data_IF_851614163263
#
_entry.id   IF_851614163263
#
_cell.length_a   1.000
_cell.length_b   1.000
_cell.length_c   1.000
_cell.angle_alpha   90.00
_cell.angle_beta   90.00
_cell.angle_gamma   90.00
#
_symmetry.space_group_name_H-M   'P 1'
#
loop_
_entity.id
_entity.type
_entity.pdbx_description
1 polymer ?
#
# COMPACT_ATOMS: atom_id res chain seq x y z
N UNK A 1 -24.84 18.14 4.32
CA UNK A 1 -23.41 19.04 4.22
C UNK A 1 -22.52 17.81 5.08
N UNK A 2 -21.33 16.36 4.78
CA UNK A 2 -20.81 15.79 5.49
C UNK A 2 -19.53 16.43 5.77
N UNK A 3 -19.28 16.83 7.33
CA UNK A 3 -18.12 17.52 7.91
C UNK A 3 -17.34 16.69 8.64
N UNK A 4 -18.14 15.54 8.85
CA UNK A 4 -16.88 14.12 8.92
C UNK A 4 -16.34 13.43 8.57
N UNK A 5 -15.91 13.72 7.15
CA UNK A 5 -15.37 13.10 6.15
C UNK A 5 -15.40 11.77 6.21
N UNK A 6 -14.16 10.94 6.16
CA UNK A 6 -13.42 9.57 6.37
C UNK A 6 -13.82 8.89 7.84
N UNK A 7 -14.11 10.26 8.63
CA UNK A 7 -14.30 9.91 10.47
C UNK A 7 -15.53 9.29 10.78
N UNK A 8 -16.25 7.89 10.12
CA UNK A 8 -17.89 8.02 10.54
C UNK A 8 -17.34 6.85 11.23
N UNK A 9 -18.76 6.52 12.35
CA UNK A 9 -18.60 5.15 13.19
C UNK A 9 -16.94 4.89 13.87
N UNK A 10 -16.29 3.85 14.01
CA UNK A 10 -15.55 3.31 14.65
C UNK A 10 -13.97 4.36 14.72
N UNK A 11 -14.08 5.01 13.16
CA UNK A 11 -12.61 5.60 12.28
C UNK A 11 -12.52 6.97 13.28
N UNK A 12 -14.08 7.76 13.72
CA UNK A 12 -14.19 8.84 14.46
C UNK A 12 -13.68 8.59 16.01
N UNK A 13 -14.74 7.43 16.51
CA UNK A 13 -13.99 7.00 18.19
C UNK A 13 -12.50 7.18 18.31
N UNK A 14 -11.91 6.18 17.54
CA UNK A 14 -10.95 5.74 17.52
C UNK A 14 -10.58 7.07 17.28
N UNK A 15 -10.48 7.88 16.36
CA UNK A 15 -9.20 9.38 16.20
C UNK A 15 -10.08 10.66 17.50
N UNK A 16 -10.96 9.84 18.06
CA UNK A 16 -10.86 11.14 18.95
C UNK A 16 -11.12 10.88 20.65
N UNK A 17 -10.05 9.53 20.43
CA UNK A 17 -9.94 8.87 21.65
C UNK A 17 -11.51 8.44 22.64
N UNK A 18 -12.49 8.65 21.92
CA UNK A 18 -13.96 8.39 22.76
C UNK A 18 -14.15 6.70 22.65
N UNK A 19 -14.15 6.12 24.01
CA UNK A 19 -14.21 5.12 24.47
C UNK A 19 -15.92 4.56 24.63
N UNK A 20 -16.39 3.67 23.26
CA UNK A 20 -17.82 3.09 23.06
C UNK A 20 -17.95 2.44 23.94
N UNK A 21 -19.04 2.11 24.56
CA UNK A 21 -19.95 1.07 25.56
C UNK A 21 -19.68 -0.12 24.47
N UNK A 22 -19.77 -0.54 23.51
CA UNK A 22 -19.72 -1.55 22.44
C UNK A 22 -18.99 -1.06 21.53
N UNK A 23 -17.66 -1.43 21.46
CA UNK A 23 -17.01 -1.13 19.85
C UNK A 23 -17.12 -2.00 18.87
N UNK A 24 -16.66 -1.06 17.96
CA UNK A 24 -17.05 -2.01 16.57
C UNK A 24 -16.34 -3.66 16.25
N UNK A 25 -17.44 -4.79 16.11
CA UNK A 25 -16.87 -5.92 15.77
C UNK A 25 -16.61 -6.24 17.26
N UNK A 26 -17.21 -5.98 18.12
CA UNK A 26 -17.19 -6.75 19.97
C UNK A 26 -18.67 -7.53 19.48
N UNK A 27 -17.82 -8.30 20.58
CA UNK A 27 -19.32 -9.78 20.19
C UNK A 27 -18.27 -11.15 21.63
N UNK A 28 -18.96 -11.05 22.52
CA UNK A 28 -19.17 -12.04 23.63
C UNK A 28 -19.31 -13.30 23.15
N UNK A 29 -18.52 -14.71 23.69
CA UNK A 29 -18.47 -15.70 23.70
C UNK A 29 -19.02 -16.51 24.81
N UNK A 30 -19.21 -18.01 25.10
CA UNK A 30 -19.32 -18.48 26.20
C UNK A 30 -18.21 -19.68 26.30
N UNK A 31 -16.84 -19.42 25.61
CA UNK A 31 -15.59 -19.58 25.53
C UNK A 31 -14.79 -18.61 25.21
N UNK A 32 -13.38 -19.48 25.56
CA UNK A 32 -12.38 -17.71 25.21
C UNK A 32 -11.15 -18.42 24.41
N UNK A 33 -10.87 -17.27 23.62
CA UNK A 33 -9.85 -17.91 22.65
C UNK A 33 -8.43 -16.80 22.39
N UNK A 34 -7.57 -18.11 22.64
CA UNK A 34 -5.91 -16.80 22.74
C UNK A 34 -5.55 -16.97 21.40
N UNK A 35 -4.59 -15.86 20.92
CA UNK A 35 -4.01 -15.65 19.63
C UNK A 35 -2.92 -15.59 19.98
N UNK A 36 -1.95 -16.03 18.69
CA UNK A 36 -0.89 -16.55 18.67
C UNK A 36 -0.12 -16.31 17.49
N UNK A 37 1.15 -16.32 17.45
CA UNK A 37 2.11 -16.61 15.94
C UNK A 37 1.29 -15.74 14.82
N UNK A 38 1.49 -14.27 14.58
CA UNK A 38 0.80 -13.81 13.93
C UNK A 38 2.57 -13.86 12.89
N UNK A 39 1.88 -14.28 11.15
CA UNK A 39 2.83 -14.35 10.52
C UNK A 39 2.16 -13.99 9.37
N UNK A 40 3.43 -13.15 8.93
CA UNK A 40 3.38 -12.52 6.98
C UNK A 40 3.83 -13.54 5.86
N UNK A 41 3.25 -13.64 4.94
CA UNK A 41 3.91 -13.99 3.95
C UNK A 41 5.65 -13.05 3.31
N UNK A 42 5.46 -12.11 3.62
CA UNK A 42 6.78 -10.86 3.56
C UNK A 42 6.92 -9.79 4.72
N UNK A 43 8.32 -9.26 5.12
CA UNK A 43 7.90 -7.79 5.61
C UNK A 43 7.86 -6.73 5.09
N UNK A 44 8.02 -6.78 3.35
CA UNK A 44 7.72 -5.48 2.37
C UNK A 44 7.33 -6.43 1.35
N UNK A 45 6.42 -5.30 0.84
CA UNK A 45 5.56 -5.78 -0.56
C UNK A 45 5.44 -4.39 -1.24
N UNK A 46 5.59 -4.49 -2.83
CA UNK A 46 5.35 -3.58 -3.50
C UNK A 46 3.88 -3.55 -4.42
N UNK A 47 3.33 -2.82 -4.80
CA UNK A 47 1.75 -2.78 -4.83
C UNK A 47 1.08 -3.81 -6.31
N UNK A 48 2.39 -4.65 -6.75
CA UNK A 48 2.23 -5.70 -7.59
C UNK A 48 1.77 -7.19 -6.56
N UNK A 49 2.51 -7.01 -5.39
CA UNK A 49 2.15 -8.20 -4.56
C UNK A 49 1.11 -7.98 -3.92
N UNK A 50 0.81 -9.69 -3.31
CA UNK A 50 -0.55 -10.04 -2.20
C UNK A 50 0.14 -10.08 -1.24
N UNK A 51 0.21 -10.06 -0.06
CA UNK A 51 0.55 -10.03 1.70
C UNK A 51 -0.74 -11.17 2.20
N UNK A 52 -0.23 -12.34 2.40
CA UNK A 52 -0.81 -13.47 3.35
C UNK A 52 -0.14 -12.94 4.50
N UNK A 53 -1.22 -12.69 5.42
CA UNK A 53 -1.03 -13.16 6.87
C UNK A 53 -1.74 -14.22 7.55
N UNK A 54 -1.04 -15.06 8.59
CA UNK A 54 -1.77 -15.62 8.91
C UNK A 54 -1.58 -15.35 10.65
N UNK A 55 -2.59 -16.24 11.40
CA UNK A 55 -2.27 -16.14 12.81
C UNK A 55 -3.22 -17.65 13.50
N UNK A 56 -2.74 -17.73 14.30
CA UNK A 56 -3.01 -19.21 15.04
C UNK A 56 -3.81 -18.81 16.08
N UNK A 57 -5.44 -19.44 16.42
CA UNK A 57 -6.29 -19.10 17.36
C UNK A 57 -6.84 -20.22 18.31
N UNK A 58 -6.60 -20.85 19.25
CA UNK A 58 -6.74 -21.67 20.25
C UNK A 58 -8.41 -21.18 21.15
N UNK A 59 -8.95 -22.19 20.95
CA UNK A 59 -10.43 -22.23 21.84
C UNK A 59 -9.77 -22.94 23.20
N UNK A 60 -9.58 -21.62 24.45
CA UNK A 60 -8.88 -22.08 26.31
C UNK A 60 -10.09 -22.35 26.71
N UNK A 61 -11.40 -22.35 26.10
CA UNK A 61 -12.56 -22.50 27.49
C UNK A 61 -13.05 -24.25 27.17
N UNK A 62 -13.74 -24.22 27.76
CA UNK A 62 -14.58 -25.48 28.20
C UNK A 62 -16.30 -26.42 27.06
N UNK A 63 -16.39 -24.90 26.42
CA UNK A 63 -17.21 -25.60 24.71
C UNK A 63 -16.88 -24.98 23.77
N UNK A 64 -17.53 -25.63 22.46
CA UNK A 64 -16.91 -25.09 21.09
C UNK A 64 -17.52 -23.96 21.05
N UNK A 65 -17.20 -23.35 20.00
CA UNK A 65 -17.35 -21.65 19.99
C UNK A 65 -16.75 -21.12 19.09
N UNK A 66 -17.42 -20.25 17.86
CA UNK A 66 -16.92 -19.68 16.83
C UNK A 66 -16.25 -18.26 17.03
N UNK A 67 -15.43 -18.21 16.82
CA UNK A 67 -14.81 -16.59 16.67
C UNK A 67 -14.50 -15.50 15.51
N UNK A 68 -14.66 -14.36 15.10
CA UNK A 68 -14.03 -13.98 14.29
C UNK A 68 -13.49 -13.12 14.58
N UNK A 69 -12.30 -13.59 13.96
CA UNK A 69 -10.34 -12.90 13.64
C UNK A 69 -11.16 -11.93 13.09
N UNK A 70 -10.54 -10.99 13.32
CA UNK A 70 -10.48 -9.38 12.55
C UNK A 70 -9.25 -8.65 12.03
N UNK A 71 -8.70 -8.47 11.41
CA UNK A 71 -7.81 -7.94 10.68
C UNK A 71 -7.89 -6.44 10.24
N UNK A 72 -6.85 -5.34 10.88
CA UNK A 72 -6.99 -4.11 10.81
C UNK A 72 -5.91 -3.83 10.13
N UNK A 73 -5.72 -2.97 9.49
CA UNK A 73 -4.37 -2.29 8.87
C UNK A 73 -4.09 -0.60 9.39
N UNK A 74 -3.41 0.03 9.98
CA UNK A 74 -2.74 1.24 10.45
C UNK A 74 -1.64 1.59 9.55
N UNK A 75 -1.70 2.81 9.11
CA UNK A 75 -0.81 3.69 8.32
C UNK A 75 0.05 4.22 9.30
N UNK A 76 1.55 4.27 9.45
CA UNK A 76 2.26 4.31 10.67
C UNK A 76 2.41 6.31 10.60
N UNK A 77 2.87 6.60 9.20
CA UNK A 77 3.39 7.73 8.50
C UNK A 77 2.41 8.00 7.03
N UNK A 78 1.65 8.58 7.69
CA UNK A 78 0.60 9.13 6.39
C UNK A 78 0.70 10.83 6.07
N UNK A 79 1.02 11.16 5.18
CA UNK A 79 0.68 13.18 4.65
C UNK A 79 -0.74 13.06 4.56
N UNK A 80 -1.55 12.16 4.46
CA UNK A 80 -3.21 12.39 3.89
C UNK A 80 -3.65 11.81 5.77
N UNK A 81 -4.74 12.68 6.06
CA UNK A 81 -5.30 12.28 7.33
C UNK A 81 -6.22 11.34 6.90
N UNK A 82 -5.64 10.14 7.86
CA UNK A 82 -5.91 8.64 7.39
C UNK A 82 -6.62 8.40 8.64
N UNK A 83 -8.09 7.44 9.53
CA UNK A 83 -8.44 6.38 10.37
C UNK A 83 -7.16 5.83 11.25
N UNK A 84 -7.08 6.21 12.85
CA UNK A 84 -5.95 5.55 13.39
C UNK A 84 -6.18 3.88 12.72
N UNK A 85 -7.12 2.95 12.34
CA UNK A 85 -6.99 1.45 11.94
C UNK A 85 -8.15 1.41 10.78
N UNK A 86 -8.39 0.75 9.99
CA UNK A 86 -9.24 0.32 9.07
C UNK A 86 -9.63 -0.60 9.24
N UNK A 87 -10.69 -1.84 9.22
CA UNK A 87 -10.47 -3.49 9.16
C UNK A 87 -10.75 -3.41 7.59
N UNK A 88 -9.99 -4.14 7.09
CA UNK A 88 -9.02 -4.72 5.91
C UNK A 88 -9.91 -6.05 5.42
N UNK A 89 -10.21 -7.19 6.61
CA UNK A 89 -10.47 -8.82 6.39
C UNK A 89 -11.32 -8.95 7.82
N UNK A 90 -11.91 -10.04 7.42
CA UNK A 90 -12.24 -11.48 9.01
C UNK A 90 -12.84 -12.26 8.23
N UNK A 91 -12.83 -13.64 9.15
CA UNK A 91 -12.58 -14.75 9.54
C UNK A 91 -13.00 -14.95 10.21
N UNK A 92 -14.15 -16.13 9.82
CA UNK A 92 -14.56 -17.18 11.14
C UNK A 92 -14.46 -18.52 11.45
N UNK A 93 -14.18 -18.56 12.46
CA UNK A 93 -13.59 -20.18 12.48
C UNK A 93 -14.45 -20.78 13.85
N UNK A 94 -14.84 -21.77 13.26
CA UNK A 94 -15.22 -22.82 14.58
C UNK A 94 -14.21 -23.30 15.38
N UNK A 95 -14.25 -23.81 16.57
CA UNK A 95 -13.45 -24.35 17.21
C UNK A 95 -13.84 -24.83 18.24
N UNK A 96 -13.16 -26.41 18.76
CA UNK A 96 -13.46 -27.18 19.84
C UNK A 96 -12.99 -27.00 20.41
N UNK A 97 -13.06 -27.40 21.89
CA UNK A 97 -12.45 -26.85 23.23
C UNK A 97 -10.74 -27.41 22.98
N UNK A 98 -10.19 -26.37 23.26
CA UNK A 98 -8.16 -26.96 23.27
C UNK A 98 -7.91 -27.15 21.70
N UNK A 99 -8.78 -26.97 20.74
CA UNK A 99 -8.48 -26.75 19.19
C UNK A 99 -7.62 -25.65 18.88
N UNK A 100 -6.85 -25.68 18.08
CA UNK A 100 -6.12 -24.05 17.04
C UNK A 100 -6.40 -24.90 15.75
N UNK A 101 -6.83 -23.52 15.49
CA UNK A 101 -7.01 -23.19 13.87
C UNK A 101 -6.38 -22.08 13.03
N UNK A 102 -5.44 -22.03 12.28
CA UNK A 102 -4.91 -21.00 11.41
C UNK A 102 -6.10 -20.00 10.65
N UNK A 103 -6.20 -18.80 11.20
CA UNK A 103 -6.82 -17.68 9.99
C UNK A 103 -5.94 -17.08 9.05
N UNK A 104 -6.70 -17.17 7.82
CA UNK A 104 -5.54 -16.75 6.77
C UNK A 104 -6.15 -15.76 6.01
N UNK A 105 -5.22 -14.53 5.61
CA UNK A 105 -6.10 -13.41 5.15
C UNK A 105 -5.37 -13.19 3.91
N UNK A 106 -5.74 -12.97 2.83
CA UNK A 106 -4.83 -11.76 1.59
C UNK A 106 -5.04 -10.59 1.88
N UNK A 107 -4.10 -9.82 1.99
CA UNK A 107 -4.34 -8.32 1.65
C UNK A 107 -3.45 -8.06 0.17
N UNK A 108 -4.46 -7.69 -0.33
CA UNK A 108 -3.56 -6.63 -2.32
C UNK A 108 -3.57 -5.08 -1.84
N UNK A 109 -3.08 -4.23 -2.65
CA UNK A 109 -3.12 -3.33 -2.60
C UNK A 109 -4.19 -2.33 -2.11
N UNK A 110 -5.24 -2.50 -2.09
CA UNK A 110 -6.57 -1.87 -1.82
C UNK A 110 -6.80 -2.13 -0.43
N UNK A 111 -6.06 -2.98 0.26
CA UNK A 111 -5.83 -2.70 1.68
C UNK A 111 -4.87 -1.65 2.30
N UNK A 112 -4.57 -1.17 1.40
CA UNK A 112 -3.20 -0.26 1.92
C UNK A 112 -3.78 1.80 1.35
N UNK A 113 -4.59 1.19 -0.26
CA UNK A 113 -4.73 2.71 -0.54
C UNK A 113 -5.61 3.66 0.49
N UNK A 114 -5.38 4.84 -0.28
CA UNK A 114 -6.26 6.12 -0.22
C UNK A 114 -7.13 6.75 -1.34
N UNK A 115 -7.42 7.69 -1.29
CA UNK A 115 -8.03 8.65 -2.73
C UNK A 115 -7.17 9.92 -2.41
N UNK A 116 -6.71 9.96 -3.28
CA UNK A 116 -5.52 11.36 -3.76
C UNK A 116 -6.59 12.54 -4.75
N UNK A 117 -7.48 13.22 -3.73
CA UNK A 117 -8.57 14.14 -4.00
C UNK A 117 -7.67 15.21 -5.24
N UNK A 118 -6.45 15.60 -5.07
CA UNK A 118 -6.19 16.14 -6.26
C UNK A 118 -5.30 15.32 -7.52
N UNK A 119 -5.40 14.39 -7.69
CA UNK A 119 -4.70 13.39 -8.76
C UNK A 119 -6.29 12.45 -8.81
N UNK A 120 -7.34 12.36 -8.32
CA UNK A 120 -8.41 11.98 -8.36
C UNK A 120 -8.26 10.50 -9.08
N UNK A 121 -7.54 9.91 -8.24
CA UNK A 121 -6.98 8.38 -8.56
C UNK A 121 -6.64 7.59 -6.82
N UNK A 122 -6.74 6.49 -7.03
CA UNK A 122 -6.11 5.69 -5.32
C UNK A 122 -4.82 5.16 -5.43
N UNK A 123 -4.28 6.16 -4.45
CA UNK A 123 -2.70 5.72 -4.25
C UNK A 123 -2.54 5.30 -2.93
N UNK A 124 -1.24 4.86 -2.83
CA UNK A 124 -0.30 4.69 -1.56
C UNK A 124 0.57 4.94 -1.75
N UNK A 125 1.23 5.56 -0.25
CA UNK A 125 2.54 6.16 0.11
C UNK A 125 3.31 4.98 0.84
N UNK A 126 4.77 4.92 -0.42
CA UNK A 126 5.52 4.25 0.68
C UNK A 126 5.99 4.24 2.38
N UNK A 127 5.73 3.42 2.95
CA UNK A 127 5.76 3.83 3.83
C UNK A 127 5.67 2.31 5.11
N UNK A 128 5.23 2.74 6.37
CA UNK A 128 5.41 1.08 7.68
C UNK A 128 3.98 1.33 7.67
N UNK A 129 3.39 0.08 7.52
CA UNK A 129 2.07 -0.43 7.81
C UNK A 129 1.98 -1.78 9.03
N UNK A 130 1.34 -1.23 10.12
CA UNK A 130 1.10 -2.03 11.40
C UNK A 130 -0.28 -2.84 10.79
N UNK A 131 0.29 -4.24 10.80
CA UNK A 131 -1.33 -5.15 10.77
C UNK A 131 -1.92 -5.54 12.04
N UNK A 132 -2.76 -5.33 12.32
CA UNK A 132 -3.44 -5.15 13.93
C UNK A 132 -4.41 -6.64 13.87
N UNK A 133 -4.05 -7.45 14.74
CA UNK A 133 -5.45 -8.56 14.49
C UNK A 133 -6.15 -8.89 15.96
N UNK A 134 -7.11 -8.83 16.08
CA UNK A 134 -8.22 -8.47 17.37
C UNK A 134 -9.57 -9.62 17.27
N UNK A 135 -10.24 -9.57 18.06
CA UNK A 135 -11.33 -9.83 18.82
C UNK A 135 -12.42 -8.80 18.37
N UNK A 136 -11.92 -7.24 18.02
CA UNK A 136 -12.78 -6.30 18.21
C UNK A 136 -11.75 -4.89 17.66
N UNK A 137 -12.47 -4.02 17.30
CA UNK A 137 -11.80 -2.36 17.11
C UNK A 137 -10.97 -2.03 18.38
N UNK A 138 -11.33 -2.11 19.21
CA UNK A 138 -10.53 -2.04 20.78
C UNK A 138 -9.94 -3.44 21.63
N UNK A 139 -9.73 -4.31 21.00
CA UNK A 139 -9.65 -5.53 21.28
C UNK A 139 -8.20 -6.17 20.31
N UNK A 140 -7.60 -5.50 20.29
CA UNK A 140 -6.15 -5.67 19.43
C UNK A 140 -5.49 -6.80 20.41
N UNK A 141 -4.87 -7.86 19.61
CA UNK A 141 -4.43 -9.20 20.41
C UNK A 141 -3.02 -9.25 19.95
N UNK A 142 -2.67 -9.08 18.61
CA UNK A 142 -1.30 -9.04 17.85
C UNK A 142 -1.27 -8.03 17.31
N UNK A 143 0.09 -7.62 16.93
CA UNK A 143 0.60 -6.32 15.91
C UNK A 143 1.71 -7.64 15.09
N UNK A 144 1.83 -6.95 13.99
CA UNK A 144 2.74 -7.01 12.65
C UNK A 144 2.93 -5.33 12.36
N UNK A 145 4.39 -5.45 11.60
CA UNK A 145 4.90 -4.40 10.71
C UNK A 145 5.10 -4.85 9.16
N UNK A 146 4.47 -4.61 8.24
CA UNK A 146 5.72 -4.68 6.90
C UNK A 146 5.52 -3.40 6.24
N UNK A 147 6.61 -3.41 5.42
CA UNK A 147 6.91 -2.10 4.76
C UNK A 147 6.46 -2.02 3.13
N UNK A 148 5.18 -1.21 2.62
CA UNK A 148 5.56 -0.47 1.39
C UNK A 148 6.09 -0.10 1.15
N UNK A 149 6.80 -0.84 -0.18
CA UNK A 149 7.57 -0.35 -1.03
C UNK A 149 7.18 0.40 -2.12
N UNK A 150 7.20 1.38 -2.25
CA UNK A 150 6.76 2.14 -3.70
C UNK A 150 8.17 1.73 -4.41
N UNK A 151 7.88 1.27 -5.55
CA UNK A 151 8.08 1.34 -6.83
C UNK A 151 8.51 2.85 -7.26
N UNK A 152 9.03 3.78 -7.36
CA UNK A 152 8.90 5.36 -7.67
C UNK A 152 8.52 5.15 -9.07
N UNK A 153 7.34 5.03 -9.41
CA UNK A 153 6.80 4.85 -10.45
C UNK A 153 6.61 6.50 -11.01
N UNK A 154 7.79 7.48 -10.97
CA UNK A 154 7.38 8.80 -10.83
C UNK A 154 6.83 8.50 -12.28
N UNK A 155 5.88 8.78 -12.89
CA UNK A 155 5.14 9.16 -14.35
C UNK A 155 6.33 9.51 -15.57
N UNK A 156 6.97 8.34 -16.10
CA UNK A 156 7.74 9.15 -16.85
C UNK A 156 6.87 9.84 -18.10
N UNK A 157 7.77 10.89 -18.23
CA UNK A 157 7.25 11.96 -19.44
C UNK A 157 8.73 13.05 -19.84
N UNK A 158 8.51 13.31 -21.16
CA UNK A 158 9.84 14.28 -21.84
C UNK A 158 10.15 15.20 -21.35
N UNK A 159 8.86 15.89 -20.36
CA UNK A 159 9.27 17.23 -19.10
C UNK A 159 9.77 16.69 -18.28
N UNK A 160 10.25 15.37 -17.87
CA UNK A 160 11.52 15.20 -16.91
C UNK A 160 12.79 15.27 -17.28
N UNK A 161 14.07 15.84 -16.43
CA UNK A 161 15.23 15.87 -16.14
C UNK A 161 15.99 14.78 -17.05
N UNK A 162 16.42 14.11 -18.05
CA UNK A 162 17.50 13.38 -18.63
C UNK A 162 17.98 12.13 -17.58
N UNK A 163 18.69 13.20 -16.27
CA UNK A 163 18.96 12.10 -15.46
C UNK A 163 18.48 11.40 -14.78
N UNK A 164 16.82 11.52 -14.96
CA UNK A 164 15.49 11.09 -14.23
C UNK A 164 15.45 9.99 -14.67
N UNK A 165 14.97 9.93 -15.95
CA UNK A 165 15.43 8.95 -17.44
C UNK A 165 15.59 8.09 -17.32
N UNK A 166 16.70 8.81 -17.26
CA UNK A 166 18.06 7.34 -17.45
C UNK A 166 18.94 6.55 -16.18
N UNK A 167 18.15 6.98 -14.90
CA UNK A 167 18.42 6.53 -13.38
C UNK A 167 16.88 5.31 -13.47
N UNK A 168 16.13 5.57 -14.30
CA UNK A 168 15.03 4.37 -14.17
C UNK A 168 15.30 3.24 -15.38
N UNK A 169 14.79 1.95 -14.73
CA UNK A 169 15.06 1.48 -15.54
C UNK A 169 14.50 1.25 -16.90
N UNK A 170 12.89 1.54 -17.07
CA UNK A 170 11.86 1.33 -18.17
C UNK A 170 12.46 2.90 -18.99
N UNK A 171 12.72 4.09 -18.38
CA UNK A 171 13.61 5.48 -19.19
C UNK A 171 14.74 5.09 -19.62
N UNK A 172 15.59 4.60 -19.13
CA UNK A 172 16.91 3.86 -20.04
C UNK A 172 16.20 2.72 -21.04
N UNK A 173 15.26 1.73 -20.77
CA UNK A 173 15.12 0.71 -21.93
C UNK A 173 14.77 1.54 -23.34
N UNK A 174 13.38 2.68 -22.94
CA UNK A 174 13.05 3.31 -24.02
C UNK A 174 14.11 4.25 -24.68
N UNK A 175 14.82 4.94 -24.17
CA UNK A 175 15.83 5.95 -24.52
C UNK A 175 16.92 5.05 -25.32
N UNK A 176 17.59 3.78 -24.89
CA UNK A 176 18.42 3.23 -25.31
C UNK A 176 17.89 2.77 -26.72
N UNK A 177 16.60 2.35 -27.19
CA UNK A 177 15.86 2.02 -28.25
C UNK A 177 15.79 2.66 -29.49
N UNK A 178 15.98 4.30 -28.90
CA UNK A 178 16.01 5.36 -29.81
C UNK A 178 17.62 6.11 -30.23
N UNK A 179 18.22 5.96 -29.05
CA UNK A 179 19.64 7.34 -29.06
C UNK A 179 20.67 6.48 -28.43
N UNK A 180 20.51 4.82 -29.01
CA UNK A 180 22.06 4.53 -28.61
C UNK A 180 23.22 5.00 -28.32
N UNK A 181 23.51 5.77 -29.84
CA UNK A 181 24.71 6.04 -29.85
C UNK A 181 24.82 7.38 -29.19
N UNK A 182 23.98 8.05 -29.05
CA UNK A 182 23.79 9.32 -28.46
C UNK A 182 23.91 9.18 -27.22
N UNK A 183 23.78 8.51 -26.71
CA UNK A 183 23.65 7.85 -24.92
C UNK A 183 25.81 7.26 -24.54
N UNK A 184 26.49 7.34 -25.23
CA UNK A 184 27.39 6.77 -25.36
C UNK A 184 28.31 8.11 -25.91
N UNK A 185 27.76 8.99 -26.08
CA UNK A 185 28.51 9.94 -26.16
C UNK A 185 28.58 11.35 -25.50
N UNK A 186 29.42 11.95 -25.20
CA UNK A 186 30.32 12.90 -24.26
C UNK A 186 29.24 13.65 -24.03
N UNK A 187 28.54 14.45 -25.08
CA UNK A 187 27.47 15.08 -24.79
C UNK A 187 26.29 14.52 -24.53
N UNK A 188 26.42 13.44 -23.91
CA UNK A 188 25.49 12.84 -22.95
C UNK A 188 25.31 13.58 -21.14
N UNK A 189 26.71 14.12 -20.83
CA UNK A 189 26.66 14.55 -19.78
C UNK A 189 26.31 16.28 -19.47
N UNK A 190 26.62 16.75 -21.07
CA UNK A 190 26.36 18.02 -20.98
C UNK A 190 24.16 18.04 -20.90
N UNK A 191 23.25 17.21 -21.16
CA UNK A 191 22.11 17.25 -21.79
C UNK A 191 21.39 16.79 -19.92
N UNK A 192 22.43 16.35 -19.10
CA UNK A 192 21.54 15.63 -18.24
C UNK A 192 20.66 16.01 -17.34
N UNK A 193 20.88 17.65 -17.20
CA UNK A 193 19.71 18.34 -16.06
C UNK A 193 18.91 18.93 -17.60
N UNK A 194 19.22 18.82 -18.99
CA UNK A 194 18.22 19.40 -19.71
C UNK A 194 16.77 18.03 -19.82
N UNK A 195 15.48 18.87 -19.79
CA UNK A 195 14.59 17.65 -20.48
C UNK A 195 14.54 17.17 -21.90
N UNK A 196 13.56 16.42 -22.31
CA UNK A 196 13.67 15.88 -23.98
C UNK A 196 13.24 16.66 -24.78
N UNK A 197 11.98 17.77 -24.25
CA UNK A 197 11.41 18.94 -25.10
C UNK A 197 12.36 19.78 -25.26
N UNK A 198 13.16 20.35 -24.03
CA UNK A 198 14.65 21.36 -24.30
C UNK A 198 15.41 20.83 -25.01
N UNK A 199 15.95 19.36 -25.61
CA UNK A 199 16.92 18.81 -26.08
C UNK A 199 16.38 19.05 -27.72
N UNK A 200 14.70 18.44 -28.40
CA UNK A 200 14.27 18.86 -29.43
C UNK A 200 14.36 19.90 -29.93
N UNK A 201 14.22 21.04 -28.80
CA UNK A 201 14.59 22.31 -29.50
C UNK A 201 15.53 22.75 -29.58
N UNK A 202 16.65 22.30 -29.34
CA UNK A 202 17.98 22.57 -29.39
C UNK A 202 18.40 21.76 -30.31
N UNK A 203 18.34 21.00 -30.54
CA UNK A 203 18.79 19.90 -31.55
C UNK A 203 17.54 19.26 -32.71
N UNK A 204 16.79 19.84 -33.41
CA UNK A 204 15.37 19.56 -33.80
C UNK A 204 15.84 18.33 -35.24
N UNK A 205 17.16 18.15 -35.57
CA UNK A 205 17.60 16.72 -36.26
C UNK A 205 17.87 15.65 -35.11
N UNK A 206 17.89 15.80 -34.07
CA UNK A 206 17.91 14.61 -33.15
C UNK A 206 16.56 14.09 -32.75
N UNK A 207 15.61 15.05 -32.70
CA UNK A 207 14.31 14.63 -31.62
C UNK A 207 13.54 15.41 -32.66
N UNK A 208 12.48 14.55 -33.24
CA UNK A 208 11.79 15.36 -33.97
C UNK A 208 10.18 15.87 -33.56
N UNK A 209 9.12 16.61 -33.29
CA UNK A 209 8.31 16.59 -32.59
C UNK A 209 7.04 15.19 -32.49
N UNK A 210 7.20 14.61 -33.74
CA UNK A 210 6.97 13.33 -33.87
C UNK A 210 6.93 12.12 -32.78
N UNK A 211 8.74 11.80 -33.20
CA UNK A 211 9.15 10.76 -32.47
C UNK A 211 9.24 11.43 -30.70
N UNK A 212 9.25 12.45 -30.26
CA UNK A 212 8.81 13.02 -28.64
C UNK A 212 7.27 12.85 -29.05
N UNK A 213 6.58 12.78 -29.33
CA UNK A 213 5.00 12.22 -29.02
C UNK A 213 4.84 10.97 -28.51
N UNK A 214 5.80 10.44 -29.57
CA UNK A 214 6.13 8.38 -29.34
C UNK A 214 6.29 8.21 -28.34
N UNK A 215 7.74 9.08 -28.12
CA UNK A 215 8.60 8.68 -26.52
C UNK A 215 7.75 8.65 -25.30
N UNK A 216 7.14 9.66 -25.53
CA UNK A 216 6.18 10.38 -24.36
C UNK A 216 5.29 9.28 -23.93
N UNK A 217 4.28 8.71 -24.94
CA UNK A 217 3.57 7.80 -24.62
C UNK A 217 3.84 6.51 -24.75
N UNK A 218 5.06 5.69 -24.78
CA UNK A 218 5.77 4.90 -24.55
C UNK A 218 6.77 4.81 -22.79
N UNK A 219 6.42 6.10 -22.48
CA UNK A 219 7.20 6.19 -21.43
C UNK A 219 6.30 6.40 -20.45
N UNK A 220 5.06 6.61 -20.37
CA UNK A 220 3.85 7.09 -19.51
C UNK A 220 3.29 5.39 -19.37
#
# INVERSE_FOLDING_TARGET
>A
RYGEGIFVGYRYYDRKDVEPLFPFGHGLSYTRFKYSNLRSSARSITPEDKLKVEVDVTNTGKVAGKEIVQLYVRDVESTFARPEKELKAFEKIDLKPKQTKTATFTLDREAFWYFDTAENEWSTEAGEFEILVGASSRDIRLKGKVKFISRNTVRLHTGLPLRVLLADEKGHAVLARYFKDWLDSPMLEMGMEMTLDQIAGAVPELLTPELLATINEELA
#
